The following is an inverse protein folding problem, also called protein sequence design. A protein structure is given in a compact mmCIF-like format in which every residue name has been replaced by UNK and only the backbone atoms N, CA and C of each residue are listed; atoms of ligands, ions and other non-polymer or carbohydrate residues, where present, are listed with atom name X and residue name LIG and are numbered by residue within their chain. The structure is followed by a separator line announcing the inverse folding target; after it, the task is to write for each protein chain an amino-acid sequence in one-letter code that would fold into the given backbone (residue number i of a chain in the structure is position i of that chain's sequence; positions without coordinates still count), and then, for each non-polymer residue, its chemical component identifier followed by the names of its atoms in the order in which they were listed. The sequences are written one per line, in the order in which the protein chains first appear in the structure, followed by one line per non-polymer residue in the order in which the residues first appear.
data_IF_456394626909
#
_entry.id   IF_456394626909
#
_cell.length_a   1.000
_cell.length_b   1.000
_cell.length_c   1.000
_cell.angle_alpha   90.00
_cell.angle_beta   90.00
_cell.angle_gamma   90.00
#
_symmetry.space_group_name_H-M   'P 1'
#
loop_
_entity.id
_entity.type
_entity.pdbx_description
1 polymer ?
#
# COMPACT_ATOMS: atom_id res chain seq x y z
N UNK A 1 60.03 46.65 -14.20
CA UNK A 1 59.19 46.40 -14.45
C UNK A 1 58.70 45.36 -14.49
N UNK A 2 57.50 45.43 -13.77
CA UNK A 2 56.57 44.36 -13.85
C UNK A 2 55.72 44.35 -14.46
N UNK A 3 55.03 42.93 -15.12
CA UNK A 3 54.37 42.73 -16.37
C UNK A 3 53.02 43.30 -15.81
N UNK A 4 51.97 44.08 -16.68
CA UNK A 4 50.84 44.43 -16.33
C UNK A 4 49.59 43.41 -16.90
N UNK A 5 50.05 41.98 -17.27
CA UNK A 5 49.45 40.32 -17.82
C UNK A 5 48.92 39.73 -16.95
N UNK A 6 50.05 39.67 -15.63
CA UNK A 6 49.90 38.75 -14.39
C UNK A 6 48.57 38.69 -13.73
N UNK A 7 48.13 40.31 -13.48
CA UNK A 7 46.80 40.71 -12.86
C UNK A 7 46.12 40.46 -13.50
N UNK A 8 45.29 40.87 -14.53
CA UNK A 8 44.26 40.57 -15.41
C UNK A 8 44.02 38.80 -15.68
N UNK A 9 44.72 38.10 -15.54
CA UNK A 9 44.46 36.33 -15.30
C UNK A 9 43.56 35.85 -13.97
N UNK A 10 44.44 36.78 -12.83
CA UNK A 10 43.80 36.15 -11.74
C UNK A 10 42.41 36.79 -11.28
N UNK A 11 41.82 38.07 -11.99
CA UNK A 11 40.66 38.14 -12.18
C UNK A 11 39.50 37.49 -12.62
N UNK A 12 39.75 36.92 -13.74
CA UNK A 12 38.81 36.32 -14.72
C UNK A 12 38.63 34.85 -13.99
N UNK A 13 39.29 33.98 -13.11
CA UNK A 13 39.25 32.78 -12.68
C UNK A 13 38.42 33.06 -11.27
N UNK A 14 38.44 34.18 -10.44
CA UNK A 14 37.60 34.08 -9.34
C UNK A 14 36.22 34.76 -9.97
N UNK A 15 35.58 35.56 -10.86
CA UNK A 15 34.63 35.60 -11.33
C UNK A 15 33.72 34.15 -11.93
N UNK A 16 34.50 33.13 -12.62
CA UNK A 16 34.22 31.89 -12.90
C UNK A 16 33.44 30.97 -11.68
N UNK A 17 33.97 31.09 -10.54
CA UNK A 17 33.51 30.15 -9.54
C UNK A 17 32.45 30.94 -8.95
N UNK A 18 32.55 32.16 -8.99
CA UNK A 18 30.72 32.43 -8.26
C UNK A 18 30.06 32.23 -9.10
N UNK A 19 30.10 32.14 -10.59
CA UNK A 19 28.81 32.21 -10.98
C UNK A 19 28.54 30.63 -11.53
N UNK A 20 29.65 29.77 -10.89
CA UNK A 20 29.23 28.25 -11.00
C UNK A 20 28.55 28.55 -9.81
N UNK A 21 29.32 28.46 -8.11
CA UNK A 21 28.28 28.69 -7.49
C UNK A 21 27.03 29.19 -7.63
N UNK A 22 26.66 30.07 -7.93
CA UNK A 22 25.52 30.79 -8.04
C UNK A 22 24.24 30.02 -8.82
N UNK A 23 24.66 29.50 -9.96
CA UNK A 23 23.95 28.33 -11.27
C UNK A 23 24.15 27.20 -9.86
N UNK A 24 24.79 26.32 -9.00
CA UNK A 24 24.97 25.57 -8.50
C UNK A 24 23.87 25.63 -7.30
N UNK A 25 23.75 26.81 -6.27
CA UNK A 25 22.46 27.03 -5.53
C UNK A 25 21.51 27.21 -6.48
N UNK A 26 21.34 28.18 -7.20
CA UNK A 26 19.66 28.49 -8.17
C UNK A 26 19.27 27.32 -8.40
N UNK A 27 20.20 25.59 -9.06
CA UNK A 27 19.92 24.26 -9.34
C UNK A 27 19.93 23.66 -8.02
N UNK A 28 20.13 23.92 -6.96
CA UNK A 28 19.65 23.25 -5.33
C UNK A 28 18.35 23.74 -5.17
N UNK A 29 18.06 25.50 -5.51
CA UNK A 29 17.19 25.43 -4.66
C UNK A 29 15.86 25.53 -5.78
N UNK A 30 16.09 25.02 -7.16
CA UNK A 30 14.89 24.39 -8.14
C UNK A 30 14.77 23.27 -7.94
N UNK A 31 15.74 22.01 -6.99
CA UNK A 31 15.26 20.67 -6.55
C UNK A 31 14.09 20.82 -5.41
N UNK A 32 14.24 22.07 -4.33
CA UNK A 32 12.52 21.19 -3.29
C UNK A 32 11.23 21.36 -4.04
N UNK A 33 11.72 20.24 -4.56
CA UNK A 33 10.31 19.27 -5.17
C UNK A 33 9.64 19.07 -3.35
N UNK A 34 8.60 19.92 -3.21
CA UNK A 34 7.23 19.53 -2.37
C UNK A 34 7.26 17.52 -2.23
N UNK A 35 7.88 16.93 -1.69
CA UNK A 35 7.06 15.66 -1.29
C UNK A 35 5.86 15.01 -0.88
N UNK A 36 5.13 14.92 -1.70
CA UNK A 36 3.76 14.81 -1.27
C UNK A 36 3.09 13.80 -0.25
N UNK A 37 2.98 13.28 0.84
CA UNK A 37 2.70 12.50 1.57
C UNK A 37 2.10 11.37 0.73
N UNK A 38 2.75 9.99 0.79
CA UNK A 38 1.79 9.24 0.03
C UNK A 38 1.26 8.28 0.57
N UNK A 39 0.47 7.36 0.21
CA UNK A 39 -0.48 6.26 1.35
C UNK A 39 0.62 5.00 1.22
N UNK A 40 0.83 4.12 2.16
CA UNK A 40 1.64 2.74 2.57
C UNK A 40 0.87 1.97 2.06
N UNK A 41 1.45 1.05 0.83
CA UNK A 41 1.14 0.05 -0.06
C UNK A 41 1.57 -0.97 0.33
N UNK A 42 0.50 -2.55 0.20
CA UNK A 42 0.95 -3.89 0.79
C UNK A 42 1.30 -5.04 -0.65
N UNK A 43 2.26 -5.38 -0.43
CA UNK A 43 2.93 -6.64 -0.98
C UNK A 43 2.06 -7.38 -1.58
N UNK A 44 0.91 -7.50 -0.51
CA UNK A 44 -0.03 -9.22 -0.66
C UNK A 44 -1.40 -8.49 -1.22
N UNK A 45 -1.74 -7.95 -2.39
CA UNK A 45 -2.77 -7.03 -2.79
C UNK A 45 -4.02 -7.61 -2.19
N UNK A 46 -4.18 -9.01 -2.63
CA UNK A 46 -5.33 -10.05 -2.37
C UNK A 46 -5.49 -9.96 -0.73
N UNK A 47 -5.00 -10.12 -0.06
CA UNK A 47 -4.97 -10.11 1.47
C UNK A 47 -5.29 -8.82 1.70
N UNK A 48 -4.52 -8.06 1.63
CA UNK A 48 -5.07 -5.79 1.95
C UNK A 48 -5.79 -5.87 0.78
N UNK A 49 -6.88 -6.67 0.33
CA UNK A 49 -7.66 -6.31 -0.84
C UNK A 49 -8.77 -5.26 -0.07
N UNK A 50 -9.67 -4.91 0.74
CA UNK A 50 -10.10 -3.67 1.10
C UNK A 50 -9.40 -2.41 1.32
N UNK A 51 -8.19 -2.32 1.39
CA UNK A 51 -7.09 -1.44 1.53
C UNK A 51 -7.51 -0.81 0.32
N UNK A 52 -6.99 -1.62 -0.62
CA UNK A 52 -7.06 -1.39 -1.99
C UNK A 52 -8.47 -0.98 -2.87
N UNK A 53 -9.51 -1.53 -2.90
CA UNK A 53 -10.85 -1.16 -3.08
C UNK A 53 -11.66 -1.38 -1.96
N UNK A 54 -12.48 -0.37 -1.84
CA UNK A 54 -14.20 -0.95 -1.04
C UNK A 54 -15.32 -1.87 -1.63
N UNK A 55 -15.03 -1.69 -3.34
CA UNK A 55 -16.24 -3.18 -3.77
C UNK A 55 -15.32 -4.17 -3.46
N UNK A 56 -14.07 -4.87 -2.79
CA UNK A 56 -13.73 -5.88 -2.87
C UNK A 56 -14.38 -6.37 -1.71
N UNK A 57 -15.45 -5.66 -0.73
CA UNK A 57 -16.01 -5.59 0.82
C UNK A 57 -17.09 -6.99 0.62
N UNK A 58 -16.93 -8.28 0.93
CA UNK A 58 -17.68 -9.15 0.70
C UNK A 58 -17.63 -9.77 -0.71
N UNK A 59 -16.36 -9.70 -1.25
CA UNK A 59 -16.27 -10.38 -2.77
C UNK A 59 -15.96 -11.99 -2.41
N UNK A 60 -14.92 -12.00 -1.50
CA UNK A 60 -14.65 -13.42 -1.92
C UNK A 60 -15.06 -14.57 -0.89
N UNK A 61 -15.37 -13.68 0.85
CA UNK A 61 -15.80 -14.63 1.62
C UNK A 61 -16.71 -14.05 2.19
N UNK A 62 -18.46 -15.10 2.86
CA UNK A 62 -18.89 -14.59 3.47
C UNK A 62 -18.39 -13.61 4.62
N UNK A 63 -17.68 -14.21 5.32
CA UNK A 63 -17.03 -13.44 6.29
C UNK A 63 -15.57 -13.60 6.54
N UNK A 64 -14.76 -12.18 6.66
CA UNK A 64 -13.46 -12.99 6.77
C UNK A 64 -13.10 -11.66 7.79
N UNK A 65 -11.68 -12.04 8.61
CA UNK A 65 -10.93 -11.15 9.23
C UNK A 65 -9.49 -11.40 8.42
N UNK A 66 -8.79 -10.47 8.40
CA UNK A 66 -7.34 -10.05 8.01
C UNK A 66 -6.51 -9.55 8.99
N UNK A 67 -5.77 -9.82 9.12
CA UNK A 67 -3.99 -9.35 9.64
C UNK A 67 -2.74 -9.08 9.07
N UNK A 68 -2.31 -8.20 8.72
CA UNK A 68 -1.47 -8.01 8.00
C UNK A 68 -0.43 -6.81 8.55
N UNK A 69 1.05 -7.76 8.97
CA UNK A 69 2.22 -6.45 9.42
C UNK A 69 3.08 -6.67 8.13
N UNK A 70 3.75 -5.17 7.95
CA UNK A 70 4.84 -4.85 7.01
C UNK A 70 5.97 -4.11 7.77
N UNK A 71 7.23 -4.50 7.95
CA UNK A 71 8.02 -4.23 8.48
C UNK A 71 9.00 -3.95 6.50
N UNK A 72 9.19 -2.74 7.06
CA UNK A 72 9.46 -1.74 5.47
C UNK A 72 11.01 -1.27 6.00
N UNK A 73 12.21 -1.86 5.19
CA UNK A 73 13.79 -0.97 5.53
C UNK A 73 13.78 -1.38 6.95
N UNK A 74 13.53 -2.98 7.40
CA UNK A 74 14.25 -3.38 8.92
C UNK A 74 15.72 -3.13 9.24
N UNK A 75 16.78 -2.82 8.20
CA UNK A 75 17.96 -2.50 8.62
C UNK A 75 18.23 -0.72 9.02
N UNK A 76 16.80 0.33 9.01
CA UNK A 76 17.23 1.44 9.25
C UNK A 76 16.93 1.73 10.58
N UNK A 77 17.36 2.72 11.31
CA UNK A 77 16.77 3.36 13.09
C UNK A 77 15.46 3.69 12.42
N UNK A 78 14.11 2.95 13.21
CA UNK A 78 13.21 3.69 13.17
C UNK A 78 12.31 3.16 11.17
N UNK A 79 12.47 1.79 11.67
CA UNK A 79 11.90 1.13 10.26
C UNK A 79 10.47 1.32 9.99
N UNK A 80 9.78 1.15 8.85
CA UNK A 80 8.25 1.75 8.74
C UNK A 80 7.31 0.83 9.27
N UNK A 81 6.81 0.68 9.94
CA UNK A 81 6.05 -0.59 10.29
C UNK A 81 4.98 -0.52 9.77
N UNK A 82 3.85 -0.86 9.37
CA UNK A 82 2.33 -0.76 9.19
C UNK A 82 1.97 -1.91 9.51
N UNK A 83 0.57 -2.14 10.11
CA UNK A 83 -0.30 -3.20 11.01
C UNK A 83 -1.40 -2.57 10.28
N UNK A 84 -2.56 -3.67 9.72
CA UNK A 84 -3.93 -3.66 9.07
C UNK A 84 -4.30 -4.83 10.18
N UNK A 85 -6.01 -4.56 9.91
CA UNK A 85 -6.57 -5.59 10.27
C UNK A 85 -8.28 -5.20 9.99
N UNK A 86 -8.26 -6.07 8.90
CA UNK A 86 -9.85 -5.79 7.89
C UNK A 86 -10.48 -7.00 8.36
N UNK A 87 -11.87 -6.41 8.49
CA UNK A 87 -13.09 -7.36 8.01
C UNK A 87 -14.28 -6.84 7.63
N UNK A 88 -14.52 -8.09 6.78
CA UNK A 88 -15.46 -8.06 6.01
C UNK A 88 -16.94 -8.94 5.69
N UNK A 89 -18.16 -8.87 5.61
CA UNK A 89 -19.28 -9.50 5.65
C UNK A 89 -19.96 -9.42 4.96
N UNK A 90 -20.53 -10.41 4.28
CA UNK A 90 -21.66 -10.81 3.49
C UNK A 90 -22.23 -12.02 3.04
N UNK A 91 -23.36 -11.97 4.13
CA UNK A 91 -23.92 -13.39 4.12
C UNK A 91 -24.40 -13.70 2.71
N UNK A 92 -23.77 -15.18 2.18
CA UNK A 92 -24.40 -15.79 0.84
C UNK A 92 -25.70 -16.11 1.09
N UNK A 93 -27.00 -15.51 1.18
CA UNK A 93 -28.40 -15.65 1.02
C UNK A 93 -28.99 -15.25 0.29
N UNK A 94 -30.25 -16.23 -0.52
CA UNK A 94 -31.05 -15.36 -1.83
C UNK A 94 -31.13 -14.16 -1.70
N UNK A 95 -30.87 -12.82 -2.77
CA UNK A 95 -31.42 -11.48 -2.09
C UNK A 95 -30.59 -10.65 -1.35
N UNK A 96 -29.39 -11.02 -0.90
CA UNK A 96 -28.33 -10.07 -0.47
C UNK A 96 -27.45 -9.55 -1.36
N UNK A 97 -27.62 -8.28 -1.61
CA UNK A 97 -26.52 -7.77 -2.46
C UNK A 97 -25.58 -6.57 -1.29
N UNK A 98 -25.70 -6.89 -0.44
CA UNK A 98 -25.08 -5.85 0.58
C UNK A 98 -24.04 -6.20 1.37
N UNK A 99 -22.67 -5.81 1.22
CA UNK A 99 -21.67 -6.07 2.06
C UNK A 99 -21.38 -5.02 2.61
N UNK A 100 -20.69 -5.38 4.23
CA UNK A 100 -20.32 -4.52 5.18
C UNK A 100 -18.52 -4.68 5.30
N UNK A 101 -17.69 -3.43 5.73
CA UNK A 101 -16.69 -3.68 6.22
C UNK A 101 -16.03 -2.95 6.85
N UNK A 102 -15.08 -3.25 7.61
CA UNK A 102 -14.02 -2.31 8.66
C UNK A 102 -12.55 -2.55 8.09
N UNK A 103 -12.11 -1.64 8.42
CA UNK A 103 -10.65 -1.22 8.29
C UNK A 103 -10.01 -0.49 9.09
N UNK A 104 -8.87 -1.38 9.83
CA UNK A 104 -8.18 -0.13 10.95
C UNK A 104 -6.28 -0.73 10.10
N UNK A 105 -5.94 1.06 10.12
CA UNK A 105 -5.09 0.67 9.43
C UNK A 105 -3.67 1.62 10.43
N UNK A 106 -2.34 1.16 11.28
CA UNK A 106 -1.67 1.77 11.61
C UNK A 106 -0.39 1.88 10.75
N UNK A 107 -0.03 2.92 10.64
CA UNK A 107 1.45 3.05 10.49
C UNK A 107 2.26 4.03 10.85
N UNK A 108 3.63 3.39 11.19
CA UNK A 108 4.68 3.84 12.27
C UNK A 108 6.13 4.30 10.97
N UNK A 109 7.01 5.49 11.26
CA UNK A 109 7.73 5.75 10.38
C UNK A 109 8.93 6.56 11.17
N UNK A 110 9.96 6.31 10.50
CA UNK A 110 11.09 6.71 11.29
C UNK A 110 11.44 7.06 12.39
N UNK A 111 12.59 7.10 13.14
CA UNK A 111 13.27 8.00 14.44
C UNK A 111 12.43 8.34 15.08
N UNK A 112 11.76 9.56 14.66
CA UNK A 112 10.50 10.63 15.13
C UNK A 112 9.12 10.04 15.47
N UNK A 113 9.06 8.88 15.78
CA UNK A 113 7.79 8.38 16.22
C UNK A 113 6.78 9.06 15.63
N UNK A 114 6.43 8.99 13.85
CA UNK A 114 5.61 9.44 13.37
C UNK A 114 4.60 8.63 13.42
N UNK A 115 2.97 8.89 13.60
CA UNK A 115 2.39 7.44 13.72
C UNK A 115 0.63 8.17 12.70
N UNK A 116 0.19 7.50 11.94
CA UNK A 116 -0.94 7.44 11.52
C UNK A 116 -1.26 6.44 11.83
N UNK A 117 -2.84 6.54 12.48
CA UNK A 117 -3.74 4.99 12.78
C UNK A 117 -5.07 6.18 11.65
N UNK A 118 -5.64 5.05 11.09
CA UNK A 118 -6.53 5.35 10.35
C UNK A 118 -7.54 3.81 10.00
N UNK A 119 -9.11 4.32 10.70
CA UNK A 119 -9.98 3.66 10.92
C UNK A 119 -11.31 3.93 9.89
N UNK A 120 -11.55 2.83 8.45
CA UNK A 120 -12.54 3.14 8.12
C UNK A 120 -13.74 2.18 7.88
N UNK A 121 -14.80 2.77 7.75
CA UNK A 121 -16.16 1.90 7.23
C UNK A 121 -16.29 2.04 5.99
N UNK A 122 -16.81 0.57 5.54
CA UNK A 122 -16.73 0.50 3.88
C UNK A 122 -18.21 -0.66 3.85
N UNK A 123 -19.11 -0.06 2.55
CA UNK A 123 -19.94 -0.72 2.32
C UNK A 123 -19.71 -0.89 0.42
N UNK A 124 -20.28 -2.24 0.19
CA UNK A 124 -20.43 -2.74 -0.93
C UNK A 124 -21.77 -3.27 -1.36
N UNK A 125 -22.19 -2.99 -2.78
CA UNK A 125 -23.35 -3.15 -3.58
C UNK A 125 -22.74 -4.45 -4.14
N UNK A 126 -23.47 -5.37 -4.39
CA UNK A 126 -23.33 -6.30 -5.20
C UNK A 126 -24.13 -6.62 -6.68
N UNK A 127 -24.26 -6.94 -7.85
CA UNK A 127 -25.27 -6.92 -8.68
C UNK A 127 -25.21 -7.71 -9.61
N UNK A 128 -25.47 -8.70 -10.33
CA UNK A 128 -25.28 -9.37 -11.44
C UNK A 128 -25.56 -8.90 -13.09
N UNK A 129 -25.30 -8.64 -13.81
CA UNK A 129 -24.99 -8.45 -15.33
C UNK A 129 -25.68 -9.10 -16.00
N UNK A 130 -24.24 -10.57 -16.22
CA UNK A 130 -25.10 -11.83 -16.51
C UNK A 130 -25.17 -12.68 -15.55
N UNK A 131 -25.15 -14.08 -16.43
CA UNK A 131 -24.83 -14.93 -15.23
C UNK A 131 -23.92 -15.19 -15.38
N UNK A 132 -22.67 -15.50 -16.08
CA UNK A 132 -21.34 -14.90 -15.78
C UNK A 132 -20.62 -13.85 -15.19
N UNK A 133 -20.81 -12.65 -14.97
CA UNK A 133 -20.25 -11.71 -14.86
C UNK A 133 -21.18 -10.55 -13.91
N UNK A 134 -20.70 -10.62 -12.50
CA UNK A 134 -20.93 -9.50 -11.46
C UNK A 134 -20.43 -8.43 -11.47
N UNK A 135 -21.01 -6.96 -11.04
CA UNK A 135 -20.48 -5.87 -10.84
C UNK A 135 -20.90 -5.89 -9.38
N UNK A 136 -19.47 -5.24 -8.56
CA UNK A 136 -19.64 -4.38 -7.46
C UNK A 136 -19.36 -3.15 -7.68
N UNK A 137 -20.14 -2.23 -6.64
CA UNK A 137 -19.45 -0.63 -6.21
C UNK A 137 -19.18 -0.55 -4.96
N UNK A 138 -18.75 -0.10 -4.63
CA UNK A 138 -17.88 0.32 -3.14
C UNK A 138 -17.89 1.78 -2.69
N UNK A 139 -18.01 2.17 -1.40
CA UNK A 139 -17.79 3.18 -0.53
C UNK A 139 -16.96 3.39 0.52
N UNK A 140 -16.30 3.91 0.93
CA UNK A 140 -15.54 4.18 2.07
C UNK A 140 -15.46 5.11 2.45
N UNK A 141 -15.92 5.26 4.10
CA UNK A 141 -15.70 6.70 4.70
C UNK A 141 -14.89 6.05 5.57
N UNK A 142 -13.36 7.06 6.06
CA UNK A 142 -12.65 7.17 7.27
C UNK A 142 -12.50 8.05 7.96
N UNK A 143 -11.96 7.98 9.45
CA UNK A 143 -11.16 8.72 9.96
C UNK A 143 -10.08 8.58 10.23
N UNK A 144 -9.03 9.72 10.19
CA UNK A 144 -7.30 9.69 10.25
C UNK A 144 -7.16 10.37 11.36
N UNK A 145 -6.21 9.64 12.26
CA UNK A 145 -5.09 10.63 12.97
C UNK A 145 -4.02 10.24 12.66
N UNK A 146 -3.47 11.49 12.65
CA UNK A 146 -1.74 11.59 12.77
C UNK A 146 -0.84 12.41 13.81
N UNK A 147 0.31 11.64 14.20
CA UNK A 147 0.91 12.55 15.33
C UNK A 147 2.29 12.21 15.38
N UNK A 148 3.42 13.06 15.70
CA UNK A 148 4.88 12.80 15.58
C UNK A 148 5.03 13.39 17.15
N UNK A 149 6.01 12.13 17.39
CA UNK A 149 6.77 11.92 19.09
C UNK A 149 7.33 12.99 19.43
N UNK A 150 7.35 14.25 19.60
CA UNK A 150 8.43 15.15 19.66
C UNK A 150 9.24 14.76 20.96
N UNK A 151 8.32 14.29 21.69
CA UNK A 151 9.16 14.01 23.28
C UNK A 151 10.30 13.43 23.52
N UNK A 152 10.86 12.21 22.32
CA UNK A 152 11.97 11.55 21.77
C UNK A 152 12.66 11.80 20.94
N UNK A 153 12.55 13.20 20.93
CA UNK A 153 14.17 14.27 20.27
C UNK A 153 14.47 15.01 21.06
N UNK A 154 15.76 15.14 20.84
CA UNK A 154 17.05 15.44 21.16
C UNK A 154 17.52 16.58 20.78
N UNK A 155 17.44 17.70 21.13
CA UNK A 155 17.42 19.20 20.39
C UNK A 155 18.73 19.40 20.77
N UNK A 156 19.63 20.56 20.21
CA UNK A 156 20.68 21.01 20.03
C UNK A 156 21.27 21.62 21.72
N UNK A 157 20.00 22.52 21.96
CA UNK A 157 20.09 23.29 23.70
C UNK A 157 20.26 22.33 24.49
N UNK A 158 19.75 20.91 24.28
CA UNK A 158 20.02 19.77 25.27
C UNK A 158 21.51 18.95 25.46
N UNK A 159 22.08 19.55 24.56
CA UNK A 159 23.79 18.55 24.39
C UNK A 159 24.71 19.79 24.97
N UNK A 160 25.09 19.37 25.87
CA UNK A 160 25.89 20.25 26.87
C UNK A 160 27.52 20.34 25.81
N UNK A 161 28.55 21.03 26.21
CA UNK A 161 29.84 20.90 25.70
C UNK A 161 30.47 20.12 25.61
N UNK A 162 30.12 19.39 26.55
CA UNK A 162 30.49 17.89 26.83
C UNK A 162 29.94 16.67 26.28
N UNK A 163 28.56 16.88 25.40
CA UNK A 163 28.38 16.05 25.15
C UNK A 163 27.02 15.25 25.79
N UNK A 164 27.18 15.77 27.18
CA UNK A 164 26.21 14.83 27.90
C UNK A 164 24.79 16.20 27.44
N UNK A 165 23.36 15.02 28.11
CA UNK A 165 22.09 15.66 27.72
C UNK A 165 21.90 16.25 29.04
N UNK A 166 21.61 17.52 28.42
CA UNK A 166 21.35 18.71 29.70
C UNK A 166 19.58 19.74 29.87
N UNK A 167 19.01 19.15 30.93
CA UNK A 167 17.90 19.92 31.11
C UNK A 167 17.01 19.73 29.82
N UNK A 168 15.59 20.13 29.90
CA UNK A 168 14.72 20.55 28.69
C UNK A 168 14.70 21.39 28.06
N UNK A 169 14.41 20.84 26.48
CA UNK A 169 14.59 21.88 25.86
C UNK A 169 13.90 23.19 25.85
N UNK A 170 14.02 24.76 25.09
CA UNK A 170 13.78 25.39 25.21
C UNK A 170 12.69 25.74 23.82
N UNK A 171 13.01 24.39 22.92
CA UNK A 171 11.90 24.31 21.51
C UNK A 171 10.72 23.99 22.23
N UNK A 172 9.58 25.14 21.82
CA UNK A 172 8.35 24.97 21.74
C UNK A 172 7.41 24.22 20.45
N UNK A 173 7.74 23.07 20.63
CA UNK A 173 7.10 22.19 19.55
C UNK A 173 5.50 22.17 20.34
N UNK A 174 4.37 23.20 19.62
CA UNK A 174 3.24 22.56 19.63
C UNK A 174 2.53 22.14 18.11
N UNK A 175 2.67 21.17 18.13
CA UNK A 175 2.28 20.08 17.05
C UNK A 175 1.42 19.35 17.26
N UNK A 176 -0.10 19.77 17.81
CA UNK A 176 -1.06 19.10 18.13
C UNK A 176 -1.78 18.78 17.13
N UNK A 177 -2.23 16.49 17.31
CA UNK A 177 -1.94 15.67 16.23
C UNK A 177 -3.45 16.63 15.28
N UNK A 178 -3.17 16.05 14.02
CA UNK A 178 -4.42 16.14 12.92
C UNK A 178 -5.10 15.21 12.61
N UNK A 179 -6.44 15.78 12.85
CA UNK A 179 -7.36 14.83 12.11
C UNK A 179 -8.19 14.97 11.03
N UNK A 180 -8.25 13.82 10.14
CA UNK A 180 -9.02 14.11 8.85
C UNK A 180 -10.11 12.84 9.07
N UNK A 181 -10.79 13.39 7.66
CA UNK A 181 -11.91 12.70 7.15
C UNK A 181 -11.44 12.10 6.06
N UNK A 182 -11.34 10.90 5.60
CA UNK A 182 -11.36 10.92 3.82
C UNK A 182 -12.44 9.70 3.18
N UNK A 183 -12.64 10.01 2.18
CA UNK A 183 -13.92 9.55 1.00
C UNK A 183 -13.19 9.11 -0.10
N UNK A 184 -13.61 7.14 -0.26
CA UNK A 184 -13.49 6.58 -0.89
C UNK A 184 -14.82 5.78 -1.83
N UNK A 185 -14.40 5.56 -3.11
CA UNK A 185 -15.14 5.09 -3.76
C UNK A 185 -14.44 4.19 -4.36
N UNK A 186 -15.13 2.69 -4.93
CA UNK A 186 -14.59 1.81 -6.02
C UNK A 186 -15.43 1.23 -6.95
N UNK A 187 -15.17 0.49 -7.94
CA UNK A 187 -15.71 -0.47 -8.68
C UNK A 187 -15.26 -1.54 -9.20
N UNK A 188 -15.86 -2.62 -9.22
CA UNK A 188 -14.91 -4.35 -9.65
C UNK A 188 -15.98 -5.00 -10.29
N UNK A 189 -15.36 -5.57 -11.63
CA UNK A 189 -16.48 -5.97 -12.87
C UNK A 189 -15.61 -7.80 -12.44
N UNK A 190 -16.61 -8.59 -12.19
CA UNK A 190 -15.70 -9.87 -11.93
C UNK A 190 -16.31 -11.35 -12.49
N UNK A 191 -16.20 -12.58 -12.63
CA UNK A 191 -16.47 -13.32 -13.38
C UNK A 191 -16.15 -14.76 -12.45
N UNK A 192 -15.97 -15.75 -12.63
CA UNK A 192 -15.59 -16.94 -12.07
C UNK A 192 -14.04 -17.01 -12.39
N UNK A 193 -13.46 -16.57 -13.61
CA UNK A 193 -11.61 -16.61 -13.82
C UNK A 193 -11.19 -15.27 -14.21
N UNK A 194 -12.01 -13.78 -13.86
CA UNK A 194 -11.12 -12.70 -14.21
C UNK A 194 -12.19 -11.71 -13.76
N UNK A 195 -10.95 -10.32 -13.22
CA UNK A 195 -11.87 -9.29 -12.70
C UNK A 195 -10.83 -8.49 -13.20
N UNK A 196 -11.45 -7.01 -12.73
CA UNK A 196 -11.50 -5.70 -13.43
C UNK A 196 -11.50 -4.58 -12.18
N UNK A 197 -10.14 -4.23 -11.85
CA UNK A 197 -10.78 -3.34 -10.31
C UNK A 197 -10.59 -1.95 -11.01
N UNK A 198 -11.32 -0.50 -10.17
CA UNK A 198 -11.33 0.64 -10.35
C UNK A 198 -11.46 1.06 -8.75
N UNK A 199 -10.58 2.20 -8.56
CA UNK A 199 -11.10 2.72 -7.10
C UNK A 199 -10.32 4.39 -7.21
N UNK A 200 -10.93 5.02 -6.35
CA UNK A 200 -10.57 6.17 -6.42
C UNK A 200 -10.44 6.63 -4.30
N UNK A 201 -9.26 6.81 -3.94
CA UNK A 201 -9.11 7.21 -2.38
C UNK A 201 -8.93 8.57 -2.25
N UNK A 202 -9.41 9.13 -1.03
CA UNK A 202 -8.79 10.76 -0.58
C UNK A 202 -9.92 11.37 -1.40
N UNK A 203 -10.87 11.34 -1.96
CA UNK A 203 -11.71 12.15 -3.15
C UNK A 203 -11.49 13.42 -2.65
N UNK A 204 -11.72 13.68 -0.91
CA UNK A 204 -11.71 15.09 -0.70
C UNK A 204 -10.65 15.89 -0.30
N UNK A 205 -9.38 15.01 -0.60
CA UNK A 205 -8.17 15.62 -0.09
C UNK A 205 -7.87 15.90 1.02
N UNK A 206 -7.78 15.49 2.27
CA UNK A 206 -8.17 16.12 3.44
C UNK A 206 -6.78 16.99 3.61
N UNK A 207 -6.91 17.89 4.54
CA UNK A 207 -5.30 18.24 4.82
C UNK A 207 -4.94 17.52 5.87
N UNK A 208 -3.58 17.07 6.04
CA UNK A 208 -2.69 16.23 6.91
C UNK A 208 -1.65 17.42 7.69
N UNK A 209 -1.32 18.67 7.12
CA UNK A 209 -0.67 19.45 7.46
C UNK A 209 -0.45 19.59 9.13
N UNK A 210 0.48 20.15 9.63
CA UNK A 210 0.94 20.19 11.10
C UNK A 210 0.32 21.69 11.34
N UNK A 211 1.03 22.53 10.54
CA UNK A 211 1.28 23.89 10.67
C UNK A 211 0.97 24.36 9.09
N UNK A 212 1.26 24.42 7.81
CA UNK A 212 1.02 24.25 6.91
C UNK A 212 -0.21 23.91 6.34
N UNK A 213 -0.87 23.98 5.25
CA UNK A 213 -1.73 23.52 4.10
C UNK A 213 -0.96 22.15 3.76
N UNK A 214 -0.87 21.12 3.86
CA UNK A 214 -0.65 19.71 3.02
C UNK A 214 -1.86 18.69 3.16
N UNK A 215 -2.00 18.97 1.76
CA UNK A 215 -3.20 18.20 1.02
C UNK A 215 -2.97 16.66 0.91
N UNK A 216 -3.89 15.68 1.96
CA UNK A 216 -3.32 14.12 1.17
C UNK A 216 -4.01 14.01 -0.79
N UNK A 217 -3.08 13.78 -1.50
CA UNK A 217 -3.52 13.86 -2.83
C UNK A 217 -4.18 12.63 -2.99
N UNK A 218 -4.92 12.74 -3.82
CA UNK A 218 -5.96 11.25 -4.32
C UNK A 218 -5.17 10.42 -4.63
N UNK A 219 -5.56 9.36 -4.40
CA UNK A 219 -5.03 7.99 -5.09
C UNK A 219 -5.82 7.16 -5.93
N UNK A 220 -5.56 7.14 -7.36
CA UNK A 220 -6.56 6.43 -8.00
C UNK A 220 -6.01 4.89 -8.65
N UNK A 221 -6.08 4.34 -8.44
CA UNK A 221 -5.89 2.86 -8.64
C UNK A 221 -6.64 1.99 -9.95
N UNK A 222 -6.17 1.27 -10.85
CA UNK A 222 -6.67 0.14 -11.79
C UNK A 222 -5.77 -1.19 -11.77
N UNK A 223 -6.89 -2.22 -11.40
CA UNK A 223 -6.34 -3.39 -11.21
C UNK A 223 -7.04 -4.54 -11.90
N UNK A 224 -5.82 -5.47 -12.72
CA UNK A 224 -7.41 -6.70 -12.96
C UNK A 224 -6.29 -8.04 -12.70
N UNK A 225 -6.36 -9.10 -13.23
CA UNK A 225 -6.27 -10.70 -13.42
C UNK A 225 -6.86 -11.76 -13.75
N UNK A 226 -6.22 -12.29 -14.19
CA UNK A 226 -7.24 -13.35 -14.95
C UNK A 226 -6.63 -14.62 -14.34
N UNK A 227 -7.30 -16.06 -13.89
CA UNK A 227 -7.07 -16.80 -13.38
C UNK A 227 -7.80 -18.17 -14.15
N UNK A 228 -6.10 -19.41 -15.10
CA UNK A 228 -6.17 -19.97 -16.14
C UNK A 228 -6.22 -21.54 -15.04
N UNK A 229 -7.25 -22.00 -15.18
CA UNK A 229 -6.97 -23.58 -14.71
C UNK A 229 -6.52 -24.54 -15.44
N UNK A 230 -5.40 -25.22 -14.96
CA UNK A 230 -5.02 -26.59 -16.08
C UNK A 230 -5.76 -27.77 -15.01
N UNK A 231 -6.39 -27.90 -13.72
CA UNK A 231 -6.87 -28.52 -13.14
C UNK A 231 -8.08 -27.69 -11.73
N UNK A 232 -9.11 -27.62 -12.64
CA UNK A 232 -10.58 -27.26 -11.75
C UNK A 232 -10.90 -28.06 -10.77
N UNK A 233 -10.82 -27.24 -9.46
CA UNK A 233 -11.63 -27.69 -8.43
C UNK A 233 -13.45 -28.20 -8.45
N UNK A 234 -13.09 -29.77 -8.53
CA UNK A 234 -14.82 -30.04 -8.59
C UNK A 234 -14.78 -30.62 -9.68
N UNK A 235 -13.85 -30.84 -10.79
CA UNK A 235 -13.93 -31.43 -12.30
C UNK A 235 -14.00 -32.88 -12.15
N UNK A 236 -14.82 -33.60 -11.45
CA UNK A 236 -14.62 -34.77 -11.93
C UNK A 236 -14.03 -35.58 -10.17
N UNK A 237 -12.51 -36.35 -10.40
CA UNK A 237 -11.99 -36.48 -9.01
C UNK A 237 -11.14 -35.79 -8.37
N UNK A 238 -10.89 -34.73 -9.50
CA UNK A 238 -9.80 -33.38 -8.79
C UNK A 238 -10.28 -32.84 -7.29
N UNK A 239 -9.71 -33.08 -6.31
CA UNK A 239 -9.18 -32.46 -5.23
C UNK A 239 -8.52 -31.34 -4.65
N UNK A 240 -8.00 -31.07 -5.82
CA UNK A 240 -6.82 -30.07 -5.82
C UNK A 240 -6.85 -28.98 -6.99
N UNK A 241 -6.50 -27.91 -6.51
CA UNK A 241 -6.53 -27.10 -7.97
C UNK A 241 -5.66 -26.78 -8.41
N UNK A 242 -5.13 -26.65 -9.66
CA UNK A 242 -3.27 -26.39 -10.42
C UNK A 242 -3.85 -24.94 -11.29
N UNK A 243 -3.64 -24.05 -11.01
CA UNK A 243 -3.95 -22.56 -11.79
C UNK A 243 -3.58 -21.52 -11.97
N UNK A 244 -2.84 -21.23 -12.82
CA UNK A 244 -1.87 -20.23 -12.86
C UNK A 244 -2.95 -18.59 -13.28
N UNK A 245 -2.30 -16.91 -12.50
CA UNK A 245 -3.47 -15.98 -12.56
C UNK A 245 -2.20 -14.61 -12.60
N UNK A 246 -2.09 -14.55 -13.87
CA UNK A 246 -1.33 -13.40 -14.47
C UNK A 246 -2.13 -11.85 -13.84
N UNK A 247 -1.53 -10.67 -12.82
CA UNK A 247 -2.16 -10.06 -12.89
C UNK A 247 -1.29 -8.21 -12.99
N UNK A 248 -1.84 -7.56 -13.45
CA UNK A 248 -1.48 -6.27 -13.10
C UNK A 248 -2.27 -5.25 -12.66
N UNK A 249 -1.45 -4.03 -12.44
CA UNK A 249 -2.48 -2.97 -11.54
C UNK A 249 -1.37 -1.45 -11.87
N UNK A 250 -1.85 -0.60 -12.09
CA UNK A 250 -1.67 0.65 -12.00
C UNK A 250 -2.28 1.84 -10.70
N UNK A 251 -1.23 2.12 -10.18
CA UNK A 251 -1.56 3.84 -9.35
C UNK A 251 -1.22 4.76 -9.69
N UNK A 252 -1.70 5.80 -8.94
CA UNK A 252 -1.67 7.12 -9.29
C UNK A 252 -1.52 7.79 -7.58
N UNK A 253 -0.71 8.61 -7.26
CA UNK A 253 -0.64 9.68 -5.98
C UNK A 253 0.43 10.43 -5.54
N UNK A 254 -0.04 11.63 -5.84
CA UNK A 254 0.87 13.01 -5.62
C UNK A 254 1.84 12.77 -6.44
N UNK A 255 1.72 12.93 -8.09
CA UNK A 255 2.64 12.76 -8.89
C UNK A 255 3.77 11.76 -9.39
N UNK A 256 3.39 10.64 -8.03
CA UNK A 256 4.23 9.59 -8.26
C UNK A 256 3.27 8.45 -8.93
N UNK A 257 3.80 7.93 -9.84
CA UNK A 257 2.70 6.62 -10.25
C UNK A 257 3.75 4.86 -10.23
N UNK A 258 3.01 4.19 -9.65
CA UNK A 258 3.18 2.71 -9.35
C UNK A 258 2.75 1.55 -10.46
N UNK A 259 3.70 0.93 -11.04
CA UNK A 259 3.18 -0.01 -12.38
C UNK A 259 3.49 -1.42 -11.65
N UNK A 260 2.43 -2.29 -11.56
CA UNK A 260 3.00 -4.02 -11.47
C UNK A 260 2.60 -4.70 -12.56
N UNK A 261 3.31 -5.47 -12.35
CA UNK A 261 2.68 -6.77 -13.11
C UNK A 261 3.51 -8.26 -12.31
N UNK A 262 2.15 -9.22 -12.63
CA UNK A 262 2.85 -10.33 -12.01
C UNK A 262 2.14 -12.04 -12.46
N UNK A 263 3.12 -12.50 -11.75
CA UNK A 263 2.19 -14.08 -11.65
C UNK A 263 2.40 -14.94 -10.73
N UNK A 264 0.83 -15.65 -10.34
CA UNK A 264 0.72 -16.40 -9.44
C UNK A 264 0.46 -17.65 -9.54
N UNK A 265 0.90 -19.04 -9.09
CA UNK A 265 0.79 -20.22 -9.11
C UNK A 265 0.10 -21.10 -8.40
N UNK A 266 -0.91 -21.44 -8.39
CA UNK A 266 -1.66 -22.24 -7.19
C UNK A 266 -1.78 -23.80 -7.75
N UNK A 267 -1.26 -24.30 -6.28
CA UNK A 267 -1.14 -26.04 -6.36
C UNK A 267 -2.05 -25.89 -4.85
N UNK A 268 -2.90 -26.18 -4.57
CA UNK A 268 -3.71 -26.30 -3.42
C UNK A 268 -2.97 -27.38 -2.66
N UNK A 269 -2.11 -26.74 -1.12
CA UNK A 269 -3.08 -25.88 -0.35
C UNK A 269 -1.73 -24.30 -0.44
N UNK A 270 -0.84 -24.71 -1.29
CA UNK A 270 0.05 -23.75 -1.92
C UNK A 270 0.09 -22.57 -2.78
N UNK A 271 -0.04 -21.17 -3.03
CA UNK A 271 0.63 -20.46 -3.71
C UNK A 271 1.59 -19.69 -3.66
N UNK A 272 2.32 -19.29 -4.53
CA UNK A 272 3.66 -18.98 -5.16
C UNK A 272 3.48 -17.93 -6.21
N UNK A 273 3.92 -16.75 -5.61
CA UNK A 273 4.15 -15.78 -6.77
C UNK A 273 5.27 -14.59 -7.13
N UNK A 274 5.58 -14.21 -8.33
CA UNK A 274 6.30 -12.96 -8.38
C UNK A 274 5.66 -11.89 -9.19
N UNK A 275 5.88 -10.76 -8.59
CA UNK A 275 5.74 -9.76 -9.11
C UNK A 275 6.38 -8.31 -9.03
N UNK A 276 6.80 -7.93 -10.91
CA UNK A 276 7.60 -7.06 -10.67
C UNK A 276 6.40 -5.29 -10.07
N UNK A 277 7.52 -4.54 -9.68
CA UNK A 277 6.46 -3.30 -9.55
C UNK A 277 7.98 -2.24 -9.45
N UNK A 278 7.23 -1.28 -10.27
CA UNK A 278 7.94 -0.15 -11.10
C UNK A 278 7.56 1.10 -10.32
N UNK A 279 8.27 1.95 -9.57
CA UNK A 279 7.72 3.37 -8.62
C UNK A 279 8.32 4.25 -9.80
N UNK A 280 7.75 5.02 -10.15
CA UNK A 280 8.46 6.72 -10.70
C UNK A 280 7.79 7.45 -9.64
N UNK A 281 8.73 8.27 -8.91
CA UNK A 281 8.81 9.24 -7.86
C UNK A 281 8.62 10.39 -8.60
N UNK A 282 7.71 11.35 -7.50
CA UNK A 282 7.08 13.08 -8.52
C UNK A 282 8.52 13.10 -9.49
N UNK A 283 8.39 13.98 -10.46
CA UNK A 283 9.39 15.15 -10.62
C UNK A 283 10.39 13.94 -11.74
N UNK A 284 9.35 12.83 -11.87
CA UNK A 284 10.34 11.76 -13.19
C UNK A 284 11.76 12.04 -12.78
N UNK A 285 12.30 11.71 -11.94
CA UNK A 285 13.87 12.15 -11.77
C UNK A 285 14.54 10.41 -11.44
N UNK A 286 13.23 9.55 -10.65
CA UNK A 286 13.94 8.65 -10.21
C UNK A 286 12.67 7.35 -10.53
N UNK A 287 13.41 6.41 -10.64
CA UNK A 287 12.54 4.62 -10.61
C UNK A 287 13.22 3.78 -9.74
N UNK A 288 12.25 3.08 -8.84
CA UNK A 288 12.28 2.40 -8.25
C UNK A 288 11.74 0.56 -8.59
N UNK A 289 12.92 -0.21 -8.85
CA UNK A 289 12.52 -1.34 -9.52
C UNK A 289 12.22 -2.19 -8.51
N UNK A 290 11.30 -3.36 -8.08
CA UNK A 290 11.78 -4.04 -6.85
C UNK A 290 10.94 -5.60 -7.22
N UNK A 291 11.39 -6.62 -6.98
CA UNK A 291 10.35 -8.10 -7.18
C UNK A 291 10.55 -8.13 -5.83
N UNK A 292 8.49 -8.90 -6.10
CA UNK A 292 8.30 -9.30 -4.72
C UNK A 292 8.10 -10.75 -5.15
N UNK A 293 8.41 -11.84 -4.34
CA UNK A 293 8.02 -13.02 -4.13
C UNK A 293 7.53 -13.08 -2.97
N UNK A 294 6.06 -13.61 -3.42
CA UNK A 294 4.86 -14.29 -2.40
C UNK A 294 4.91 -15.81 -1.99
N UNK A 295 4.63 -15.87 -0.85
CA UNK A 295 4.13 -17.44 -0.57
C UNK A 295 2.78 -17.36 -0.06
N UNK A 296 2.10 -18.30 -0.17
CA UNK A 296 0.39 -18.19 0.71
C UNK A 296 0.20 -20.27 0.54
N UNK A 297 -0.27 -20.02 2.22
CA UNK A 297 -0.82 -21.42 2.11
C UNK A 297 -2.48 -21.23 3.07
N UNK A 298 -3.17 -22.39 2.36
CA UNK A 298 -4.47 -22.14 2.91
C UNK A 298 -4.76 -23.47 3.79
N UNK A 299 -5.08 -23.62 4.72
CA UNK A 299 -5.36 -24.64 5.17
C UNK A 299 -7.07 -24.48 6.36
N UNK A 300 -7.73 -24.87 5.71
CA UNK A 300 -9.14 -25.16 6.04
C UNK A 300 -9.70 -23.45 5.71
N UNK A 301 -10.05 -23.12 6.66
CA UNK A 301 -10.54 -21.72 6.86
C UNK A 301 -9.50 -20.61 7.56
N UNK A 302 -8.29 -20.97 7.39
CA UNK A 302 -7.21 -20.05 7.72
C UNK A 302 -6.34 -19.77 6.39
N UNK A 303 -5.82 -19.13 6.09
CA UNK A 303 -4.84 -18.67 5.19
C UNK A 303 -3.71 -18.14 5.72
N UNK A 304 -2.45 -18.26 5.67
CA UNK A 304 -1.08 -17.51 5.47
C UNK A 304 -0.60 -17.15 4.66
N UNK A 305 0.09 -15.84 4.46
CA UNK A 305 0.68 -15.30 3.38
C UNK A 305 2.00 -15.06 3.86
N UNK A 306 3.33 -14.72 3.03
CA UNK A 306 4.28 -14.08 3.42
C UNK A 306 4.76 -13.14 2.01
N UNK A 307 5.57 -12.51 1.91
CA UNK A 307 6.17 -11.99 0.92
C UNK A 307 7.60 -11.11 1.42
N UNK A 308 7.93 -10.84 0.09
CA UNK A 308 9.51 -10.10 0.71
C UNK A 308 9.74 -9.17 -0.75
N UNK A 309 10.05 -8.01 -0.51
CA UNK A 309 10.32 -6.95 -1.54
C UNK A 309 11.55 -6.77 -1.33
N UNK A 310 12.06 -7.29 -3.23
CA UNK A 310 13.47 -7.12 -3.20
C UNK A 310 13.86 -5.66 -3.81
N UNK A 311 14.29 -4.74 -3.51
CA UNK A 311 15.21 -3.57 -4.46
C UNK A 311 16.08 -3.98 -5.43
N UNK A 312 15.79 -4.17 -6.77
CA UNK A 312 16.95 -4.03 -7.92
C UNK A 312 18.04 -3.29 -7.75
N UNK A 313 17.70 -1.64 -7.11
CA UNK A 313 18.81 -0.98 -6.68
C UNK A 313 19.85 -1.29 -5.51
N UNK A 314 21.24 -1.01 -5.31
CA UNK A 314 22.26 -1.53 -4.26
C UNK A 314 21.87 -0.76 -3.05
N UNK A 315 21.07 0.82 -3.15
CA UNK A 315 20.42 1.05 -1.67
C UNK A 315 19.56 0.75 -1.45
N UNK A 316 18.35 -0.06 -2.15
CA UNK A 316 17.02 -0.79 -1.77
C UNK A 316 17.89 -2.32 -0.73
N UNK A 317 18.47 -2.67 -1.17
CA UNK A 317 19.34 -3.82 -1.35
C UNK A 317 19.80 -3.60 0.43
N UNK A 318 20.64 -2.76 0.66
CA UNK A 318 21.60 -2.34 1.72
C UNK A 318 20.23 -2.13 2.56
N UNK A 319 19.39 -1.84 2.72
CA UNK A 319 17.71 -1.31 3.47
C UNK A 319 17.50 -2.43 3.68
N UNK A 320 17.44 -3.56 3.91
CA UNK A 320 16.40 -4.84 3.83
C UNK A 320 15.48 -4.87 3.20
N UNK A 321 15.14 -4.48 1.93
CA UNK A 321 13.58 -4.83 1.42
C UNK A 321 12.70 -4.19 2.33
N UNK A 322 11.41 -4.91 2.24
CA UNK A 322 10.40 -5.33 3.33
C UNK A 322 9.61 -6.59 3.27
N UNK A 323 9.40 -6.78 4.52
CA UNK A 323 9.39 -8.13 4.98
C UNK A 323 7.23 -7.76 5.24
N UNK A 324 6.11 -8.77 4.82
CA UNK A 324 5.24 -8.51 5.40
C UNK A 324 4.57 -10.11 5.19
N UNK A 325 3.89 -10.22 6.57
CA UNK A 325 3.14 -11.43 6.70
C UNK A 325 1.83 -11.03 6.90
N UNK A 326 0.61 -11.96 6.40
CA UNK A 326 -0.55 -12.18 6.49
C UNK A 326 -1.10 -13.53 6.94
N UNK A 327 -2.47 -13.07 8.09
CA UNK A 327 -2.89 -13.52 8.51
C UNK A 327 -4.72 -13.90 8.41
N UNK A 328 -5.23 -14.41 7.48
CA UNK A 328 -6.61 -14.18 7.25
C UNK A 328 -7.48 -15.61 7.93
N UNK A 329 -8.54 -15.10 8.35
CA UNK A 329 -9.24 -15.90 8.73
C UNK A 329 -10.62 -15.84 8.23
N UNK A 330 -11.60 -16.98 7.93
CA UNK A 330 -12.74 -17.09 7.27
C UNK A 330 -13.59 -17.76 8.17
N UNK A 331 -14.81 -17.30 8.78
CA UNK A 331 -15.73 -17.88 9.91
C UNK A 331 -15.96 -19.47 9.27
N UNK A 332 -15.71 -20.17 9.91
CA UNK A 332 -15.95 -21.92 9.97
C UNK A 332 -17.31 -21.89 9.73
N UNK A 333 -17.98 -22.13 8.66
CA UNK A 333 -19.25 -22.88 7.55
C UNK A 333 -19.03 -24.08 8.16
N UNK A 334 -19.72 -24.85 9.03
CA UNK A 334 -20.02 -26.08 9.43
C UNK A 334 -19.88 -27.09 8.46
N UNK A 335 -18.85 -28.19 7.95
CA UNK A 335 -18.62 -28.57 6.75
C UNK A 335 -19.25 -29.05 5.91
N UNK A 336 -20.82 -29.59 6.55
CA UNK A 336 -22.55 -30.23 6.09
C UNK A 336 -22.94 -29.28 5.27
N UNK A 337 -23.11 -28.17 5.57
CA UNK A 337 -23.18 -26.96 4.27
C UNK A 337 -22.50 -26.51 3.14
N UNK A 338 -21.02 -26.56 3.43
CA UNK A 338 -20.61 -26.18 2.39
C UNK A 338 -20.76 -26.52 0.71
N UNK A 339 -20.88 -27.86 0.78
CA UNK A 339 -21.56 -28.65 -0.57
C UNK A 339 -22.78 -28.25 -1.10
N UNK A 340 -23.53 -27.75 0.02
CA UNK A 340 -25.23 -27.03 -0.16
C UNK A 340 -25.40 -25.65 -0.68
N UNK A 341 -24.01 -24.87 -0.14
CA UNK A 341 -23.87 -23.65 -0.67
C UNK A 341 -22.76 -23.29 -1.93
N UNK A 342 -22.21 -24.41 -2.36
CA UNK A 342 -21.60 -24.43 -3.90
C UNK A 342 -22.34 -24.47 -4.71
N UNK A 343 -23.82 -24.98 -4.48
CA UNK A 343 -24.69 -25.36 -5.58
C UNK A 343 -25.55 -24.29 -5.39
N UNK A 344 -26.09 -23.11 -4.44
CA UNK A 344 -26.64 -22.22 -4.37
C UNK A 344 -26.39 -20.62 -4.33
N UNK A 345 -24.88 -20.92 -4.99
CA UNK A 345 -24.17 -19.14 -5.10
C UNK A 345 -24.76 -18.13 -5.95
N UNK A 346 -25.33 -17.17 -5.61
CA UNK A 346 -26.25 -16.23 -6.35
C UNK A 346 -25.23 -15.64 -7.13
N UNK A 347 -24.09 -15.68 -6.68
CA UNK A 347 -23.06 -14.91 -7.64
C UNK A 347 -22.00 -15.40 -7.73
N UNK A 348 -20.94 -15.15 -8.81
CA UNK A 348 -19.68 -16.10 -9.25
C UNK A 348 -18.90 -15.36 -7.99
N UNK A 349 -17.57 -16.77 -7.66
CA UNK A 349 -17.08 -15.77 -6.91
C UNK A 349 -15.65 -15.76 -7.60
N UNK A 350 -15.03 -14.35 -7.05
CA UNK A 350 -13.70 -13.54 -7.86
C UNK A 350 -13.25 -14.79 -7.59
N UNK A 351 -11.90 -14.75 -8.77
CA UNK A 351 -11.01 -15.76 -8.70
C UNK A 351 -9.52 -15.26 -8.13
N UNK A 352 -9.45 -15.06 -6.98
CA UNK A 352 -8.26 -14.53 -6.07
C UNK A 352 -7.09 -15.93 -6.47
N UNK A 353 -5.75 -15.55 -6.11
CA UNK A 353 -4.71 -16.23 -5.84
C UNK A 353 -5.04 -16.66 -4.51
N UNK A 354 -5.45 -17.93 -4.10
CA UNK A 354 -5.62 -17.85 -2.53
C UNK A 354 -4.25 -17.90 -1.63
N UNK A 355 -4.35 -17.09 -1.00
CA UNK A 355 -4.07 -16.65 0.63
C UNK A 355 -4.40 -15.26 1.26
#
# INVERSE_FOLDING_TARGET
MLNAQSLVCACYRGWSGWRAAGLLAVLLLATAISSPAQDVYFSQPFASRLHANPAFTGLFDDYSVTLSFRDQFPYLPGSFITTQLAADLRPNVPGQHHALGLLLNQDRSGTGGYTRLEMGALYAYHTRLTEKIALSGGLRVSYGRQRIAYNSFVFGDQIAADGTLSGPTAEVLDFAPVNYLSLGTGAVLYSSRGWLSLAGQHLNQPSLGFQQQSQLPMLLSASGGYKFFIVEPGAGVATREISYTPVAGLFHQGGSSRSEAGLYVTTSPITAGAVYRNILLPGGVAHQHLLVAVLGLQAGGLRLGYSYDVGLSRLSADLGGAHEVTLALRAFDRLENAHRRLKRRVYPVAPCPAF
#
